data_IF_080438187850
#
_entry.id   IF_080438187850
#
_cell.length_a   1.000
_cell.length_b   1.000
_cell.length_c   1.000
_cell.angle_alpha   90.00
_cell.angle_beta   90.00
_cell.angle_gamma   90.00
#
_symmetry.space_group_name_H-M   'P 1'
#
loop_
_entity.id
_entity.type
_entity.pdbx_description
1 polymer ?
#
# COMPACT_ATOMS: atom_id res chain seq x y z
N UNK A 1 -30.36 3.22 -37.72
CA UNK A 1 -30.25 4.13 -36.39
C UNK A 1 -30.60 3.89 -35.74
N UNK A 2 -31.87 2.72 -35.13
CA UNK A 2 -32.45 1.97 -33.96
C UNK A 2 -31.15 1.27 -33.48
N UNK A 3 -29.93 0.36 -34.66
CA UNK A 3 -28.71 -0.60 -34.38
C UNK A 3 -27.45 0.28 -33.67
N UNK A 4 -27.80 1.65 -34.12
CA UNK A 4 -26.48 2.48 -34.01
C UNK A 4 -26.73 2.96 -32.56
N UNK A 5 -27.46 3.09 -32.22
CA UNK A 5 -28.30 3.25 -30.92
C UNK A 5 -27.77 2.41 -29.79
N UNK A 6 -28.36 1.46 -29.77
CA UNK A 6 -28.32 0.03 -29.12
C UNK A 6 -26.25 0.03 -29.01
N UNK A 7 -25.96 0.12 -29.92
CA UNK A 7 -24.02 -0.08 -30.12
C UNK A 7 -23.20 0.77 -28.91
N UNK A 8 -23.84 1.86 -29.37
CA UNK A 8 -23.61 3.19 -28.50
C UNK A 8 -24.07 3.53 -26.91
N UNK A 9 -25.00 2.80 -26.49
CA UNK A 9 -25.63 2.68 -25.36
C UNK A 9 -24.77 1.49 -24.39
N UNK A 10 -24.11 0.62 -25.38
CA UNK A 10 -23.58 -0.84 -25.01
C UNK A 10 -22.11 -0.92 -24.83
N UNK A 11 -21.91 0.34 -25.63
CA UNK A 11 -20.35 0.64 -25.26
C UNK A 11 -20.27 1.65 -24.19
N UNK A 12 -21.21 2.58 -23.76
CA UNK A 12 -21.07 3.56 -22.56
C UNK A 12 -21.31 2.50 -21.40
N UNK A 13 -21.94 1.34 -21.94
CA UNK A 13 -22.29 0.42 -20.30
C UNK A 13 -21.01 -0.41 -20.09
N UNK A 14 -20.08 -0.54 -21.53
CA UNK A 14 -18.86 -1.03 -21.24
C UNK A 14 -18.05 -0.55 -20.43
N UNK A 15 -17.68 0.99 -21.30
CA UNK A 15 -16.60 1.94 -20.27
C UNK A 15 -16.95 1.94 -19.08
N UNK A 16 -18.27 2.32 -18.57
CA UNK A 16 -18.93 2.24 -16.91
C UNK A 16 -18.32 1.06 -16.32
N UNK A 17 -17.93 -0.24 -17.02
CA UNK A 17 -17.88 -1.90 -16.53
C UNK A 17 -15.98 -1.48 -16.41
N UNK A 18 -15.19 -0.75 -16.25
CA UNK A 18 -13.72 -1.00 -16.01
C UNK A 18 -13.34 -0.95 -14.88
N UNK A 19 -13.02 -2.30 -14.51
CA UNK A 19 -12.49 -2.72 -12.97
C UNK A 19 -11.21 -3.42 -13.62
N UNK A 20 -9.96 -2.44 -12.95
CA UNK A 20 -9.03 -3.11 -13.02
C UNK A 20 -8.75 -3.88 -11.96
N UNK A 21 -7.42 -5.04 -11.91
CA UNK A 21 -7.33 -5.68 -10.59
C UNK A 21 -5.80 -4.86 -10.31
N UNK A 22 -5.87 -4.57 -9.20
CA UNK A 22 -4.97 -3.80 -7.97
C UNK A 22 -4.64 -4.45 -7.28
N UNK A 23 -2.95 -4.17 -7.21
CA UNK A 23 -1.79 -4.71 -6.53
C UNK A 23 -1.90 -3.27 -5.28
N UNK A 24 -2.10 -3.65 -4.13
CA UNK A 24 -2.05 -3.08 -2.79
C UNK A 24 -0.89 -3.61 -2.20
N UNK A 25 0.39 -3.07 -2.39
CA UNK A 25 1.28 -3.47 -1.26
C UNK A 25 1.80 -2.10 -0.25
N UNK A 26 1.32 -2.85 0.56
CA UNK A 26 1.76 -1.54 1.67
C UNK A 26 1.71 -2.46 3.15
N UNK A 27 3.17 -3.19 3.20
CA UNK A 27 3.29 -3.84 4.13
C UNK A 27 3.73 -3.02 6.07
N UNK A 28 3.71 -1.47 5.67
CA UNK A 28 4.37 -1.23 6.90
C UNK A 28 2.74 -1.08 8.09
N UNK A 29 3.70 -1.10 9.14
CA UNK A 29 2.48 -1.50 9.87
C UNK A 29 2.01 0.00 11.23
N UNK A 30 2.09 0.95 10.05
CA UNK A 30 1.99 2.35 10.90
C UNK A 30 0.14 2.52 10.83
N UNK A 31 -0.67 2.23 12.34
CA UNK A 31 -1.96 2.71 12.14
C UNK A 31 -2.14 3.97 11.44
N UNK A 32 -1.99 4.48 11.54
CA UNK A 32 -2.04 6.06 10.65
C UNK A 32 -1.76 5.85 9.24
N UNK A 33 -0.86 4.95 8.89
CA UNK A 33 -0.51 4.79 7.51
C UNK A 33 -1.93 3.69 6.27
N UNK A 34 -1.95 2.45 7.51
CA UNK A 34 -2.94 1.63 7.00
C UNK A 34 -4.64 2.34 6.86
N UNK A 35 -5.33 3.37 8.05
CA UNK A 35 -6.30 4.10 8.17
C UNK A 35 -6.37 4.63 6.26
N UNK A 36 -5.12 5.85 6.14
CA UNK A 36 -5.19 6.70 4.72
C UNK A 36 -5.05 5.80 3.21
N UNK A 37 -4.49 4.82 3.66
CA UNK A 37 -4.02 3.67 2.39
C UNK A 37 -5.64 2.97 2.12
N UNK A 38 -6.28 2.34 3.38
CA UNK A 38 -7.97 1.57 3.67
C UNK A 38 -9.24 2.47 2.82
N UNK A 39 -8.55 3.75 3.05
CA UNK A 39 -9.33 4.75 2.60
C UNK A 39 -9.66 5.09 1.03
N UNK A 40 -8.60 4.65 0.45
CA UNK A 40 -8.36 4.36 -0.92
C UNK A 40 -8.50 3.45 -1.59
N UNK A 41 -8.45 1.93 -0.71
CA UNK A 41 -8.06 1.15 -1.30
C UNK A 41 -10.00 0.19 -1.35
N UNK A 42 -10.70 0.99 0.18
CA UNK A 42 -12.42 0.79 0.17
C UNK A 42 -12.75 1.78 -1.09
N UNK A 43 -12.76 3.10 -1.09
CA UNK A 43 -13.13 4.21 -2.61
C UNK A 43 -12.98 3.08 -3.87
N UNK A 44 -12.01 2.41 -4.26
CA UNK A 44 -11.81 1.97 -5.35
C UNK A 44 -12.14 0.93 -5.88
N UNK A 45 -12.51 -0.02 -4.48
CA UNK A 45 -13.00 -1.21 -4.31
C UNK A 45 -14.55 -1.12 -4.76
N UNK A 46 -15.28 0.51 -4.04
CA UNK A 46 -16.65 0.76 -3.78
C UNK A 46 -16.90 1.16 -5.49
N UNK A 47 -15.95 1.22 -6.27
CA UNK A 47 -15.98 1.56 -7.69
C UNK A 47 -15.56 0.81 -9.09
N UNK A 48 -16.12 -0.81 -7.90
CA UNK A 48 -15.84 -2.06 -8.58
C UNK A 48 -14.62 -2.76 -8.32
N UNK A 49 -13.69 -1.85 -8.42
CA UNK A 49 -12.23 -2.41 -8.88
C UNK A 49 -11.84 -3.59 -8.12
N UNK A 50 -10.85 -4.81 -8.43
CA UNK A 50 -10.38 -6.11 -8.07
C UNK A 50 -9.55 -5.88 -6.87
N UNK A 51 -9.27 -5.55 -5.53
CA UNK A 51 -8.17 -5.43 -5.17
C UNK A 51 -7.07 -6.69 -4.16
N UNK A 52 -6.18 -6.84 -4.65
CA UNK A 52 -5.08 -7.65 -3.75
C UNK A 52 -4.07 -6.69 -2.81
N UNK A 53 -4.77 -6.97 -1.44
CA UNK A 53 -3.77 -5.84 -0.41
C UNK A 53 -2.71 -7.22 0.13
N UNK A 54 -1.39 -7.17 0.21
CA UNK A 54 -0.42 -6.91 1.21
C UNK A 54 -0.12 -5.95 1.99
N UNK A 55 -0.92 -6.30 3.29
CA UNK A 55 -0.84 -5.60 4.76
C UNK A 55 -1.43 -5.63 5.67
N UNK A 56 -0.46 -5.25 6.95
CA UNK A 56 -0.39 -6.33 8.53
C UNK A 56 -2.58 -6.36 8.74
N UNK A 57 -2.87 -5.46 8.05
CA UNK A 57 -4.44 -5.17 9.22
C UNK A 57 -5.35 -5.58 7.96
N UNK A 58 -6.50 -6.39 8.26
CA UNK A 58 -7.20 -6.92 7.29
C UNK A 58 -8.68 -5.87 7.30
N UNK A 59 -9.16 -5.96 5.97
CA UNK A 59 -10.51 -5.12 6.44
C UNK A 59 -11.21 -5.55 7.40
N UNK A 60 -12.40 -4.67 8.09
CA UNK A 60 -13.13 -5.18 9.06
C UNK A 60 -14.27 -5.89 8.89
N UNK A 61 -14.19 -6.35 7.94
CA UNK A 61 -15.60 -7.30 7.41
C UNK A 61 -15.09 -7.26 6.09
N UNK A 62 -15.40 -9.16 5.27
CA UNK A 62 -15.37 -9.52 4.32
C UNK A 62 -16.11 -8.86 3.22
N UNK A 63 -14.57 -8.07 2.14
CA UNK A 63 -15.34 -7.35 1.02
C UNK A 63 -15.27 -8.46 -0.63
N UNK A 64 -16.30 -8.73 -1.16
CA UNK A 64 -16.45 -9.02 -2.47
C UNK A 64 -15.38 -8.45 -3.43
N UNK A 65 -14.51 -9.44 -4.24
CA UNK A 65 -12.97 -8.73 -5.02
C UNK A 65 -12.26 -8.20 -4.60
N UNK A 66 -11.86 -8.68 -3.37
CA UNK A 66 -10.69 -8.25 -2.31
C UNK A 66 -10.19 -8.79 -1.30
N UNK A 67 -9.57 -9.83 -2.24
CA UNK A 67 -8.69 -10.67 -1.31
C UNK A 67 -7.12 -9.82 -0.95
N UNK A 68 -7.14 -9.86 0.80
CA UNK A 68 -6.27 -9.12 1.71
C UNK A 68 -5.53 -10.65 1.88
N UNK A 69 -3.97 -10.37 2.27
CA UNK A 69 -2.68 -10.88 2.57
C UNK A 69 -1.97 -10.64 3.95
N UNK A 70 -2.11 -10.82 4.70
CA UNK A 70 -1.53 -10.58 5.88
C UNK A 70 -0.12 -10.42 5.93
N UNK A 71 0.78 -9.24 5.82
CA UNK A 71 2.19 -9.51 5.60
C UNK A 71 2.71 -8.76 7.23
N UNK A 72 3.26 -9.78 8.17
CA UNK A 72 3.86 -8.63 8.90
C UNK A 72 5.27 -8.98 9.03
N UNK A 73 5.97 -7.99 10.22
CA UNK A 73 7.62 -7.98 10.13
C UNK A 73 8.10 -8.13 11.85
N UNK A 74 9.03 -8.02 11.87
CA UNK A 74 9.44 -8.60 13.15
C UNK A 74 9.40 -6.97 13.81
N UNK A 75 9.87 -5.88 12.56
CA UNK A 75 9.80 -4.66 13.39
C UNK A 75 7.96 -4.25 14.06
N UNK A 76 7.04 -4.89 12.93
CA UNK A 76 5.81 -4.12 14.06
C UNK A 76 6.07 -5.45 15.45
N UNK A 77 6.50 -6.45 15.45
CA UNK A 77 6.13 -6.96 16.75
C UNK A 77 7.14 -5.96 18.03
N UNK A 78 8.22 -5.25 17.88
CA UNK A 78 9.07 -4.83 18.45
C UNK A 78 8.25 -3.10 18.59
N UNK A 79 7.63 -2.63 17.80
CA UNK A 79 6.91 -1.32 17.53
C UNK A 79 5.60 -1.22 18.63
N UNK A 80 4.63 -2.21 18.26
CA UNK A 80 3.46 -2.64 18.32
C UNK A 80 2.73 -1.97 19.49
N UNK A 81 4.17 -1.90 20.78
CA UNK A 81 3.39 -1.20 21.73
C UNK A 81 4.04 -0.14 22.62
N UNK A 82 4.62 0.63 21.46
CA UNK A 82 5.04 2.13 21.93
C UNK A 82 4.20 2.90 22.04
N UNK A 83 4.61 3.73 22.78
CA UNK A 83 3.99 5.16 23.08
C UNK A 83 4.57 5.95 22.36
N UNK A 84 3.41 6.79 22.33
CA UNK A 84 4.08 8.40 21.21
C UNK A 84 4.88 8.47 21.62
N UNK A 85 5.93 9.21 23.02
CA UNK A 85 7.17 9.52 23.74
C UNK A 85 8.37 8.66 23.16
N UNK A 86 7.68 7.00 22.86
CA UNK A 86 9.10 6.38 22.66
C UNK A 86 9.27 6.77 21.28
N UNK A 87 7.97 6.79 20.32
CA UNK A 87 8.66 6.92 18.89
C UNK A 87 9.27 8.33 18.74
N UNK A 88 8.34 9.63 19.43
CA UNK A 88 8.98 10.87 19.45
C UNK A 88 10.45 10.89 19.96
N UNK A 89 11.48 9.82 20.64
CA UNK A 89 12.29 10.19 20.88
C UNK A 89 13.03 9.75 19.69
N UNK A 90 12.86 8.42 19.14
CA UNK A 90 13.46 7.95 17.90
C UNK A 90 13.21 8.55 16.95
N UNK A 91 11.76 9.35 16.13
CA UNK A 91 11.81 9.86 15.52
C UNK A 91 13.01 11.37 15.45
N UNK A 92 13.14 11.67 16.61
CA UNK A 92 13.72 12.84 17.29
C UNK A 92 13.03 13.93 17.14
N UNK A 93 11.77 14.22 17.41
CA UNK A 93 10.82 14.71 17.38
C UNK A 93 11.29 15.63 18.76
N UNK A 94 12.34 15.70 19.30
CA UNK A 94 12.42 16.46 20.57
C UNK A 94 12.06 18.08 20.26
N UNK A 95 11.67 18.21 21.59
CA UNK A 95 11.51 19.58 21.68
C UNK A 95 12.98 20.79 21.54
N UNK A 96 13.97 20.45 21.27
CA UNK A 96 14.95 21.03 21.45
C UNK A 96 14.72 22.45 19.70
N UNK A 97 14.92 23.48 20.56
CA UNK A 97 15.24 24.94 19.75
C UNK A 97 15.77 24.66 18.44
N UNK A 98 16.62 23.43 18.00
CA UNK A 98 17.28 23.20 16.77
C UNK A 98 16.41 21.94 15.78
N UNK A 99 15.06 22.35 15.06
CA UNK A 99 14.85 20.74 14.43
C UNK A 99 16.07 20.18 13.84
N UNK A 100 16.27 18.72 14.41
CA UNK A 100 16.97 17.87 14.07
C UNK A 100 16.42 17.80 12.54
N UNK A 101 17.21 18.54 11.50
CA UNK A 101 17.01 17.93 10.09
C UNK A 101 17.02 16.49 9.75
N UNK A 102 18.09 15.68 10.60
CA UNK A 102 17.89 14.48 10.72
C UNK A 102 16.89 13.05 11.09
N UNK A 103 15.78 13.86 12.08
CA UNK A 103 15.14 12.94 12.57
C UNK A 103 14.21 12.40 11.90
N UNK A 104 14.14 12.13 10.66
CA UNK A 104 13.62 11.61 10.09
C UNK A 104 14.60 10.02 9.45
N UNK A 105 15.40 10.49 9.33
CA UNK A 105 16.88 9.10 9.13
C UNK A 105 16.96 8.36 10.05
N UNK A 106 16.24 8.57 11.17
CA UNK A 106 16.31 7.38 12.38
C UNK A 106 15.09 7.02 12.15
N UNK A 107 14.06 7.07 11.84
CA UNK A 107 12.99 6.47 11.35
C UNK A 107 13.33 5.58 10.62
N UNK A 108 13.84 5.56 8.91
CA UNK A 108 14.34 4.97 7.44
C UNK A 108 15.78 3.93 8.59
N UNK A 109 15.95 4.18 9.39
CA UNK A 109 16.92 3.45 9.52
C UNK A 109 16.23 2.27 10.24
N UNK A 110 15.36 2.61 10.94
CA UNK A 110 14.89 1.43 11.64
C UNK A 110 13.68 0.91 10.64
N UNK A 111 13.20 1.25 10.32
CA UNK A 111 12.40 0.43 8.79
C UNK A 111 12.78 -0.06 7.81
N UNK A 112 14.22 0.20 7.08
CA UNK A 112 14.44 0.08 6.24
C UNK A 112 15.36 -1.55 6.44
N UNK A 113 15.19 -2.22 7.58
CA UNK A 113 15.71 -3.75 7.93
C UNK A 113 14.04 -4.65 7.42
N UNK A 114 12.85 -3.71 7.34
CA UNK A 114 11.70 -4.56 7.17
C UNK A 114 11.66 -4.86 5.85
N UNK A 115 12.14 -4.33 4.62
CA UNK A 115 12.52 -4.28 3.54
C UNK A 115 12.94 -6.09 3.16
N UNK A 116 13.92 -5.99 4.06
CA UNK A 116 14.40 -7.61 3.72
C UNK A 116 13.82 -9.00 4.34
N UNK A 117 12.87 -8.06 5.54
CA UNK A 117 11.84 -9.28 5.93
C UNK A 117 11.10 -9.77 4.96
N UNK A 118 10.14 -8.47 4.48
CA UNK A 118 9.18 -8.67 3.79
C UNK A 118 9.62 -9.44 2.14
N UNK A 119 10.71 -9.34 1.60
CA UNK A 119 11.03 -10.34 0.65
C UNK A 119 11.52 -11.65 0.83
N UNK A 120 11.50 -11.58 2.46
CA UNK A 120 11.60 -12.95 2.71
C UNK A 120 10.23 -13.65 3.26
N UNK A 121 9.10 -13.15 3.54
CA UNK A 121 8.08 -13.56 3.49
C UNK A 121 7.14 -14.39 2.48
N UNK A 122 6.70 -15.80 2.60
CA UNK A 122 6.31 -16.75 1.72
C UNK A 122 5.64 -16.03 0.86
N UNK A 123 4.06 -16.02 1.48
CA UNK A 123 3.24 -14.68 0.65
C UNK A 123 4.04 -13.87 -0.50
N UNK A 124 5.03 -13.21 -0.02
CA UNK A 124 5.67 -12.14 -1.32
C UNK A 124 6.35 -12.81 -2.50
N UNK A 125 7.43 -13.82 -1.78
CA UNK A 125 7.85 -14.82 -2.58
C UNK A 125 6.88 -15.76 -3.61
N UNK A 126 5.62 -16.23 -2.72
CA UNK A 126 4.76 -16.76 -3.97
C UNK A 126 4.33 -15.55 -5.18
N UNK A 127 3.65 -14.35 -4.48
CA UNK A 127 3.66 -13.05 -5.46
C UNK A 127 4.56 -12.60 -6.45
N UNK A 128 5.75 -12.94 -6.08
CA UNK A 128 6.90 -12.40 -7.39
C UNK A 128 6.96 -14.10 -7.95
N UNK A 129 6.89 -15.14 -7.41
CA UNK A 129 6.88 -16.17 -8.67
C UNK A 129 5.45 -16.22 -9.30
N UNK A 130 4.59 -15.74 -9.13
CA UNK A 130 2.79 -16.22 -9.80
C UNK A 130 3.35 -15.41 -11.12
N UNK A 131 2.43 -16.29 -11.64
CA UNK A 131 1.65 -15.27 -12.96
C UNK A 131 0.34 -14.73 -13.48
N UNK A 132 0.52 -14.15 -11.59
CA UNK A 132 -0.79 -13.22 -11.45
C UNK A 132 -0.32 -11.47 -12.69
N UNK A 133 -1.22 -10.79 -12.72
CA UNK A 133 -1.71 -9.64 -13.52
C UNK A 133 -2.24 -9.05 -12.73
N UNK A 134 -1.51 -7.54 -13.05
CA UNK A 134 -2.10 -6.22 -12.16
C UNK A 134 -2.55 -5.26 -13.04
N UNK A 135 -3.33 -4.43 -13.51
CA UNK A 135 -3.45 -3.21 -14.16
C UNK A 135 -2.95 -2.26 -13.33
N UNK A 136 -2.55 -1.73 -12.38
CA UNK A 136 -2.52 -1.07 -11.61
C UNK A 136 -1.27 -1.53 -10.17
N UNK A 137 -0.25 -1.14 -10.06
CA UNK A 137 0.46 -1.17 -8.56
C UNK A 137 0.07 -0.06 -7.33
N UNK A 138 -0.34 -0.24 -6.55
CA UNK A 138 -0.33 1.16 -5.16
C UNK A 138 0.41 0.39 -4.03
N UNK A 139 0.76 1.48 -3.52
CA UNK A 139 2.51 1.26 -2.86
C UNK A 139 2.61 2.90 -1.52
N UNK A 140 3.01 2.65 -0.68
CA UNK A 140 3.75 3.93 -0.32
C UNK A 140 5.41 3.82 0.05
N UNK A 141 5.75 4.50 -0.69
CA UNK A 141 7.16 4.27 -0.97
C UNK A 141 8.34 4.85 -0.13
N UNK A 142 7.29 5.83 1.14
CA UNK A 142 8.10 6.29 2.32
C UNK A 142 8.63 5.19 3.20
N UNK A 143 9.71 6.11 4.52
CA UNK A 143 9.89 4.93 5.81
C UNK A 143 9.88 3.98 5.02
N UNK A 144 11.40 3.95 4.39
CA UNK A 144 12.26 2.56 4.05
C UNK A 144 11.31 2.08 3.08
N UNK A 145 10.07 1.87 2.43
CA UNK A 145 9.70 1.46 1.62
C UNK A 145 9.99 1.39 0.72
N UNK A 146 10.58 1.75 -0.26
CA UNK A 146 10.90 2.65 -1.41
C UNK A 146 11.37 0.76 -2.54
N UNK A 147 11.40 0.05 -1.45
CA UNK A 147 11.77 -1.17 -2.34
C UNK A 147 10.69 -1.70 -2.93
N UNK A 148 9.08 -1.21 -1.99
CA UNK A 148 7.94 -1.44 -2.66
C UNK A 148 7.88 -1.46 -4.23
N UNK A 149 8.61 -0.36 -4.74
CA UNK A 149 8.31 0.09 -6.32
C UNK A 149 8.72 -0.72 -7.37
N UNK A 150 9.62 -2.05 -7.00
CA UNK A 150 9.99 -3.06 -7.72
C UNK A 150 8.92 -4.05 -7.93
N UNK A 151 7.39 -3.89 -7.94
CA UNK A 151 6.35 -4.55 -7.72
C UNK A 151 5.52 -4.10 -9.33
N UNK A 152 5.71 -2.50 -9.74
CA UNK A 152 5.55 -2.19 -10.54
C UNK A 152 6.14 -2.89 -11.72
N UNK A 153 7.51 -2.76 -12.00
CA UNK A 153 8.65 -3.36 -12.93
C UNK A 153 8.16 -5.20 -13.01
N UNK A 154 8.12 -5.63 -11.71
CA UNK A 154 7.96 -6.81 -12.01
C UNK A 154 6.81 -7.45 -12.18
N UNK A 155 5.56 -6.77 -12.90
CA UNK A 155 4.27 -7.27 -13.36
C UNK A 155 4.04 -6.03 -14.56
N UNK A 156 5.10 -5.18 -14.56
CA UNK A 156 4.53 -4.62 -16.06
C UNK A 156 3.80 -3.53 -16.34
N UNK A 157 3.43 -3.18 -14.56
CA UNK A 157 2.19 -2.03 -14.65
C UNK A 157 2.55 -0.88 -14.28
N UNK A 158 1.79 0.23 -14.39
CA UNK A 158 1.89 1.69 -13.67
C UNK A 158 1.50 1.58 -12.00
N UNK A 159 2.76 2.21 -11.22
CA UNK A 159 2.75 1.84 -10.16
C UNK A 159 2.50 3.68 -9.45
N UNK A 160 1.42 3.55 -8.67
CA UNK A 160 0.89 4.99 -7.68
C UNK A 160 1.75 4.86 -6.10
N UNK A 161 2.38 6.07 -5.83
CA UNK A 161 2.98 5.98 -4.75
C UNK A 161 1.79 6.91 -4.08
N UNK A 162 1.54 5.93 -2.53
CA UNK A 162 0.62 7.46 -2.23
C UNK A 162 1.12 7.72 -1.22
N UNK A 163 0.76 8.88 -0.53
CA UNK A 163 1.63 9.70 0.77
C UNK A 163 1.13 10.53 1.34
N UNK A 164 1.15 10.58 2.72
CA UNK A 164 0.40 11.26 3.38
C UNK A 164 1.03 12.50 3.94
N UNK A 165 2.53 12.57 3.73
CA UNK A 165 3.08 13.97 3.70
C UNK A 165 3.23 14.64 2.68
N UNK A 166 3.13 15.91 2.93
CA UNK A 166 3.73 16.73 1.73
C UNK A 166 5.21 17.18 1.11
N UNK A 167 5.44 16.75 0.10
CA UNK A 167 6.14 17.06 -0.83
C UNK A 167 6.82 18.83 -0.38
N UNK A 168 7.55 18.87 0.63
CA UNK A 168 8.27 20.37 0.59
C UNK A 168 9.71 20.23 0.58
#
# INVERSE_FOLDING_TARGET
MKSIFLWLLLLNAIGCSFSARILAMAPFHGKSHYIFMSGILKALHQRGHHIVEYSPYPPSKPLANYTHVEVHTEFEKQTQNWTFEQFAQVAKLSNSMWPNPFGFINVWWMTNPMCKEIFQHENIKNLINSKEHFDLVITESTFGQESMLVFGSRFGAPTITVQGFSSV
#
